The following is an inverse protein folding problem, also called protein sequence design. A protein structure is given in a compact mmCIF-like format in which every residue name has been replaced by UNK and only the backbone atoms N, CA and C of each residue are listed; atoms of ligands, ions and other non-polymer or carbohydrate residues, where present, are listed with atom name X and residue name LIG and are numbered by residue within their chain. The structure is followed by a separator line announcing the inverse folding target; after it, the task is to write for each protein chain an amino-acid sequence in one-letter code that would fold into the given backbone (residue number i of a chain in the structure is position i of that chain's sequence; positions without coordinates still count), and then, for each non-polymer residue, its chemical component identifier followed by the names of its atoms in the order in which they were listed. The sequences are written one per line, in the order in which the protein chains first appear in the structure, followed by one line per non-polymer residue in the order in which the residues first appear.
data_IF_760464640058
#
_entry.id   IF_760464640058
#
_cell.length_a   1.000
_cell.length_b   1.000
_cell.length_c   1.000
_cell.angle_alpha   90.00
_cell.angle_beta   90.00
_cell.angle_gamma   90.00
#
_symmetry.space_group_name_H-M   'P 1'
#
loop_
_entity.id
_entity.type
_entity.pdbx_description
1 polymer ?
#
# COMPACT_ATOMS: atom_id res chain seq x y z
N UNK A 1 -42.00 -2.48 4.06
CA UNK A 1 -41.85 -1.80 2.67
C UNK A 1 -40.40 -1.80 2.42
N UNK A 2 -39.65 -3.54 1.97
CA UNK A 2 -38.61 -3.07 1.68
C UNK A 2 -38.88 -3.23 -0.42
N UNK A 3 -38.30 -2.35 -0.66
CA UNK A 3 -37.63 -2.33 -1.99
C UNK A 3 -36.91 -3.03 -2.49
N UNK A 4 -36.81 -4.21 -3.04
CA UNK A 4 -36.51 -5.31 -3.35
C UNK A 4 -35.58 -4.78 -4.55
N UNK A 5 -34.51 -4.09 -4.23
CA UNK A 5 -33.53 -3.82 -5.75
C UNK A 5 -32.85 -4.59 -6.45
N UNK A 6 -33.60 -5.17 -7.62
CA UNK A 6 -33.25 -6.47 -8.67
C UNK A 6 -32.02 -5.96 -9.31
N UNK A 7 -30.71 -5.67 -8.64
CA UNK A 7 -29.83 -5.37 -9.99
C UNK A 7 -29.10 -6.92 -10.32
N UNK A 8 -29.54 -7.00 -12.05
CA UNK A 8 -29.07 -7.89 -12.92
C UNK A 8 -29.64 -9.19 -12.18
N UNK A 9 -31.00 -9.38 -11.46
CA UNK A 9 -31.16 -10.54 -10.67
C UNK A 9 -30.86 -11.16 -10.12
N UNK A 10 -30.12 -10.84 -8.90
CA UNK A 10 -29.49 -11.40 -7.63
C UNK A 10 -29.79 -10.71 -6.49
N UNK A 11 -30.04 -11.50 -5.51
CA UNK A 11 -30.53 -10.66 -4.11
C UNK A 11 -29.61 -10.07 -3.16
N UNK A 12 -30.11 -9.05 -3.03
CA UNK A 12 -28.70 -8.32 -1.71
C UNK A 12 -28.24 -9.28 -0.45
N UNK A 13 -29.06 -10.66 -0.27
CA UNK A 13 -28.47 -11.48 0.54
C UNK A 13 -27.93 -12.48 0.10
N UNK A 14 -27.48 -12.92 -1.81
CA UNK A 14 -26.95 -13.52 -2.34
C UNK A 14 -25.61 -12.80 -2.42
N UNK A 15 -25.42 -11.22 -2.85
CA UNK A 15 -24.10 -9.96 -2.74
C UNK A 15 -23.75 -10.87 -1.31
N UNK A 16 -24.15 -10.58 -0.39
CA UNK A 16 -23.60 -10.86 0.73
C UNK A 16 -22.21 -12.29 1.29
N UNK A 17 -23.46 -13.05 0.75
CA UNK A 17 -22.83 -14.41 0.91
C UNK A 17 -21.92 -14.21 -0.31
N UNK A 18 -21.93 -14.57 -0.96
CA UNK A 18 -20.80 -13.89 -2.10
C UNK A 18 -19.52 -12.92 -1.87
N UNK A 19 -19.78 -12.07 -1.47
CA UNK A 19 -18.61 -11.25 -0.48
C UNK A 19 -18.28 -12.09 0.36
N UNK A 20 -18.91 -12.74 1.14
CA UNK A 20 -18.48 -13.14 2.24
C UNK A 20 -17.52 -14.77 2.35
N UNK A 21 -17.86 -15.25 1.26
CA UNK A 21 -17.19 -16.60 0.50
C UNK A 21 -15.92 -16.24 -0.26
N UNK A 22 -15.76 -15.16 -0.72
CA UNK A 22 -14.69 -14.56 -1.55
C UNK A 22 -13.36 -14.32 -0.36
N UNK A 23 -14.03 -13.20 0.65
CA UNK A 23 -13.44 -13.14 1.69
C UNK A 23 -12.79 -14.15 2.39
N UNK A 24 -13.64 -15.71 2.44
CA UNK A 24 -13.19 -16.41 3.12
C UNK A 24 -11.77 -17.04 2.21
N UNK A 25 -12.08 -16.97 1.02
CA UNK A 25 -11.31 -18.05 0.28
C UNK A 25 -9.98 -17.54 -0.54
N UNK A 26 -10.36 -16.04 0.30
CA UNK A 26 -8.40 -15.39 -0.19
C UNK A 26 -8.37 -14.67 1.19
N UNK A 27 -8.58 -15.36 2.14
CA UNK A 27 -8.23 -14.63 3.46
C UNK A 27 -6.88 -14.59 4.02
N UNK A 28 -6.15 -15.88 2.93
CA UNK A 28 -4.42 -16.57 3.31
C UNK A 28 -4.00 -15.56 2.23
N UNK A 29 -4.03 -14.78 1.44
CA UNK A 29 -3.59 -14.09 -0.19
C UNK A 29 -3.76 -12.13 0.84
N UNK A 30 -4.74 -12.29 1.38
CA UNK A 30 -5.38 -10.65 1.74
C UNK A 30 -4.56 -10.80 3.47
N UNK A 31 -4.17 -11.48 4.27
CA UNK A 31 -3.24 -11.84 5.24
C UNK A 31 -2.23 -11.31 4.82
N UNK A 32 -0.79 -12.20 3.77
CA UNK A 32 -0.08 -11.73 3.30
C UNK A 32 0.01 -10.12 2.88
N UNK A 33 -0.77 -9.88 1.83
CA UNK A 33 -0.45 -8.26 2.09
C UNK A 33 -0.75 -7.48 2.99
N UNK A 34 -1.52 -7.50 3.79
CA UNK A 34 -1.21 -7.19 5.36
C UNK A 34 -0.01 -7.01 5.68
N UNK A 35 0.11 -8.04 6.31
CA UNK A 35 1.52 -8.79 6.53
C UNK A 35 2.76 -7.71 6.06
N UNK A 36 2.94 -7.64 4.68
CA UNK A 36 3.48 -7.42 3.53
C UNK A 36 3.79 -5.59 3.73
N UNK A 37 2.63 -4.81 4.10
CA UNK A 37 2.34 -3.62 4.53
C UNK A 37 3.12 -3.53 6.07
N UNK A 38 3.15 -3.70 6.61
CA UNK A 38 4.19 -3.59 8.09
C UNK A 38 5.21 -3.92 7.91
N UNK A 39 5.55 -5.28 7.24
CA UNK A 39 6.96 -5.53 7.08
C UNK A 39 7.51 -4.87 5.96
N UNK A 40 7.00 -3.73 5.42
CA UNK A 40 8.06 -2.87 4.50
C UNK A 40 8.07 -2.02 5.47
N UNK A 41 7.29 -0.89 6.48
CA UNK A 41 7.52 -0.32 7.01
C UNK A 41 9.00 -0.71 8.68
N UNK A 42 8.36 -1.59 9.01
CA UNK A 42 9.50 -2.19 9.98
C UNK A 42 10.93 -2.26 9.18
N UNK A 43 10.82 -2.74 7.77
CA UNK A 43 12.31 -3.01 7.01
C UNK A 43 12.77 -1.60 7.08
N UNK A 44 12.08 -0.62 6.60
CA UNK A 44 12.56 0.60 6.05
C UNK A 44 12.83 1.32 7.52
N UNK A 45 12.30 1.33 8.68
CA UNK A 45 12.53 1.55 10.18
C UNK A 45 14.23 1.47 10.87
N UNK A 46 14.20 0.33 10.39
CA UNK A 46 15.80 -0.61 10.96
C UNK A 46 16.43 -0.25 10.30
N UNK A 47 16.03 0.31 9.02
CA UNK A 47 17.41 0.61 8.35
C UNK A 47 17.84 2.00 8.55
N UNK A 48 16.70 2.84 9.12
CA UNK A 48 17.07 4.20 9.75
C UNK A 48 17.42 4.29 11.14
N UNK A 49 17.07 3.17 11.83
CA UNK A 49 17.86 2.90 12.90
C UNK A 49 18.91 2.32 13.24
N UNK A 50 19.51 1.83 12.39
CA UNK A 50 20.96 1.74 11.71
C UNK A 50 22.20 2.32 11.76
N UNK A 51 21.13 3.61 10.33
CA UNK A 51 21.95 5.33 10.41
C UNK A 51 21.90 6.22 11.52
N UNK A 52 20.82 5.77 12.46
CA UNK A 52 20.50 6.77 13.69
C UNK A 52 22.33 6.25 14.69
N UNK A 53 22.01 4.67 14.97
CA UNK A 53 23.13 3.74 15.97
C UNK A 53 24.23 4.25 15.33
N UNK A 54 24.39 4.17 13.69
CA UNK A 54 26.29 4.65 13.67
C UNK A 54 26.15 6.20 13.77
N UNK A 55 25.47 7.05 13.79
CA UNK A 55 25.54 8.54 14.12
C UNK A 55 25.76 8.51 15.44
N UNK A 56 25.07 7.91 16.49
CA UNK A 56 25.74 8.07 18.03
C UNK A 56 26.67 7.74 18.05
N UNK A 57 27.79 6.93 17.07
CA UNK A 57 29.48 6.52 17.55
C UNK A 57 29.80 7.35 17.04
N UNK A 58 29.64 8.50 16.05
CA UNK A 58 30.42 9.46 15.21
C UNK A 58 30.50 10.52 15.98
N UNK A 59 29.20 10.82 16.95
CA UNK A 59 29.13 12.39 17.15
C UNK A 59 29.32 12.84 18.27
N UNK A 60 29.73 14.37 19.18
CA UNK A 60 29.92 14.77 20.05
C UNK A 60 29.09 14.95 20.80
N UNK A 61 29.25 14.95 22.31
CA UNK A 61 28.43 15.21 22.91
C UNK A 61 26.71 15.55 22.98
N UNK A 62 26.51 16.85 22.30
CA UNK A 62 25.10 17.08 22.63
C UNK A 62 24.21 16.57 21.31
N UNK A 63 25.00 16.41 20.48
CA UNK A 63 24.42 15.49 18.85
C UNK A 63 24.41 14.13 19.26
N UNK A 64 25.26 13.51 20.19
CA UNK A 64 24.95 11.89 20.58
C UNK A 64 24.14 11.74 21.29
N UNK A 65 23.38 12.77 22.35
CA UNK A 65 22.22 12.85 23.15
C UNK A 65 20.86 12.96 22.22
N UNK A 66 21.42 13.61 21.24
CA UNK A 66 19.80 13.88 20.55
C UNK A 66 19.26 12.53 19.67
N UNK A 67 20.63 12.21 19.32
CA UNK A 67 20.66 10.71 18.41
C UNK A 67 19.94 9.53 19.24
N UNK A 68 20.99 9.33 20.66
CA UNK A 68 20.30 8.09 21.58
C UNK A 68 18.71 8.51 21.61
N UNK A 69 18.39 9.77 22.12
CA UNK A 69 16.47 9.87 21.97
C UNK A 69 16.24 9.67 20.82
N UNK A 70 16.26 10.19 19.69
CA UNK A 70 16.34 9.46 18.31
C UNK A 70 15.41 7.98 18.41
N UNK A 71 17.38 7.12 18.96
CA UNK A 71 17.22 5.79 18.59
C UNK A 71 16.04 5.31 19.38
N UNK A 72 15.93 5.77 20.93
CA UNK A 72 14.93 5.50 21.83
C UNK A 72 13.05 5.51 21.62
N UNK A 73 12.98 6.75 20.43
CA UNK A 73 11.26 6.82 19.84
C UNK A 73 11.28 6.11 18.78
N UNK A 74 12.71 5.28 17.94
CA UNK A 74 12.45 4.39 16.55
C UNK A 74 12.08 2.85 17.48
N UNK A 75 12.43 2.85 18.14
CA UNK A 75 12.78 1.55 19.07
C UNK A 75 11.13 1.42 19.37
N UNK A 76 10.07 2.55 20.35
CA UNK A 76 9.06 2.49 20.23
C UNK A 76 8.66 2.10 19.09
N UNK A 77 8.47 3.13 18.24
CA UNK A 77 7.52 2.72 16.96
C UNK A 77 7.89 1.26 16.44
N UNK A 78 9.28 0.87 16.58
CA UNK A 78 9.09 -0.86 15.99
C UNK A 78 8.20 -1.22 16.87
N UNK A 79 8.34 -1.37 18.34
CA UNK A 79 7.02 -1.66 19.32
C UNK A 79 5.78 -1.65 19.07
N UNK A 80 5.31 -0.49 18.54
CA UNK A 80 3.89 -0.16 18.47
C UNK A 80 3.77 -0.96 16.79
N UNK A 81 4.72 -0.65 15.94
CA UNK A 81 4.07 -1.55 14.60
C UNK A 81 4.25 -2.82 15.34
N UNK A 82 5.08 -3.71 15.46
CA UNK A 82 5.18 -5.17 15.93
C UNK A 82 3.71 -5.68 16.29
N UNK A 83 2.82 -4.69 17.02
CA UNK A 83 1.26 -5.09 17.74
C UNK A 83 0.83 -5.59 16.09
N UNK A 84 0.96 -4.74 15.37
CA UNK A 84 -0.04 -5.28 13.96
C UNK A 84 0.13 -6.05 13.59
N UNK A 85 1.48 -7.05 13.31
CA UNK A 85 1.90 -8.19 12.54
C UNK A 85 1.00 -9.40 13.73
N UNK A 86 0.73 -9.15 15.09
CA UNK A 86 -0.17 -10.61 15.58
C UNK A 86 -1.21 -11.09 14.92
N UNK A 87 -0.95 -12.31 14.79
CA UNK A 87 -2.69 -12.90 13.84
C UNK A 87 -3.73 -12.48 14.82
N UNK A 88 -4.14 -12.30 16.14
CA UNK A 88 -4.99 -11.85 16.73
C UNK A 88 -5.59 -10.31 16.03
N UNK A 89 -4.93 -9.68 15.63
CA UNK A 89 -4.86 -7.96 15.42
C UNK A 89 -5.73 -8.29 13.84
N UNK A 90 -4.64 -8.84 12.86
CA UNK A 90 -5.16 -9.50 11.39
C UNK A 90 -6.98 -9.83 11.35
N UNK A 91 -7.33 -10.67 12.47
CA UNK A 91 -8.20 -11.79 12.99
C UNK A 91 -9.50 -10.22 12.96
N UNK A 92 -9.10 -9.46 13.95
CA UNK A 92 -9.84 -8.43 14.49
C UNK A 92 -10.34 -7.73 13.32
N UNK A 93 -8.75 -7.48 12.83
CA UNK A 93 -9.32 -6.54 11.30
C UNK A 93 -10.27 -7.08 10.31
N UNK A 94 -9.81 -8.39 10.26
CA UNK A 94 -10.56 -9.12 8.93
C UNK A 94 -11.84 -8.95 9.53
N UNK A 95 -12.36 -9.68 10.55
CA UNK A 95 -13.91 -9.44 10.71
C UNK A 95 -14.39 -7.99 10.71
N UNK A 96 -13.80 -7.14 10.47
CA UNK A 96 -14.34 -5.68 10.60
C UNK A 96 -14.48 -5.21 8.88
N UNK A 97 -13.54 -6.13 8.03
CA UNK A 97 -13.98 -6.01 6.81
C UNK A 97 -14.88 -7.20 6.44
N UNK A 98 -14.87 -8.19 6.94
CA UNK A 98 -16.65 -9.26 6.50
C UNK A 98 -17.60 -8.49 6.82
N UNK A 99 -17.57 -7.43 7.61
CA UNK A 99 -19.02 -6.76 8.22
C UNK A 99 -19.28 -5.70 7.05
N UNK A 100 -18.40 -5.02 6.84
CA UNK A 100 -18.64 -3.69 6.54
C UNK A 100 -18.77 -4.01 4.81
N UNK A 101 -17.81 -5.00 4.17
CA UNK A 101 -17.78 -4.93 2.67
C UNK A 101 -18.82 -4.97 1.89
N UNK A 102 -19.76 -6.01 2.70
CA UNK A 102 -21.01 -6.36 1.66
C UNK A 102 -21.76 -5.22 1.74
N UNK A 103 -22.05 -4.15 2.77
CA UNK A 103 -23.04 -2.43 2.54
C UNK A 103 -22.00 -1.48 1.72
N UNK A 104 -20.90 -2.31 1.25
CA UNK A 104 -19.55 -0.68 0.63
C UNK A 104 -20.24 -1.70 -0.29
N UNK A 105 -20.54 -2.90 -1.66
CA UNK A 105 -20.02 -3.26 -2.48
C UNK A 105 -21.16 -1.83 -3.23
N UNK A 106 -22.32 -1.72 -2.87
CA UNK A 106 -23.35 -0.94 -3.68
C UNK A 106 -22.37 0.09 -4.04
N UNK A 107 -21.83 0.69 -3.27
CA UNK A 107 -21.10 2.33 -3.42
C UNK A 107 -20.00 1.86 -4.35
N UNK A 108 -19.46 1.13 -4.77
CA UNK A 108 -18.04 0.43 -5.53
C UNK A 108 -18.82 0.14 -7.36
N UNK A 109 -20.20 0.01 -7.41
CA UNK A 109 -20.43 -0.48 -8.56
C UNK A 109 -20.65 0.82 -9.40
N UNK A 110 -20.96 2.28 -8.71
CA UNK A 110 -20.75 3.18 -9.62
C UNK A 110 -19.61 3.90 -9.36
N UNK A 111 -18.34 3.15 -8.95
CA UNK A 111 -16.99 4.13 -9.15
C UNK A 111 -16.42 3.23 -10.56
N UNK A 112 -15.73 4.19 -11.52
CA UNK A 112 -15.15 4.12 -12.93
C UNK A 112 -13.88 4.07 -12.25
N UNK A 113 -13.33 2.75 -13.07
CA UNK A 113 -11.74 2.26 -12.91
C UNK A 113 -11.10 3.11 -14.01
N UNK A 114 -9.98 3.75 -13.74
CA UNK A 114 -8.98 3.57 -15.10
C UNK A 114 -7.47 3.06 -14.32
N UNK A 115 -6.81 2.45 -15.45
CA UNK A 115 -5.17 2.24 -15.22
C UNK A 115 -4.04 2.98 -15.87
N UNK A 116 -3.30 2.48 -15.71
CA UNK A 116 -1.67 2.77 -16.31
C UNK A 116 -0.55 1.81 -15.79
N UNK A 117 0.25 2.02 -16.30
CA UNK A 117 1.43 0.70 -16.57
C UNK A 117 1.63 0.33 -15.03
N UNK A 118 1.15 1.28 -14.01
CA UNK A 118 2.00 0.98 -12.68
C UNK A 118 0.70 1.16 -11.18
N UNK A 119 -0.32 1.71 -11.70
CA UNK A 119 -1.31 1.86 -10.94
C UNK A 119 -3.24 1.60 -11.16
N UNK A 120 -3.81 0.98 -10.64
CA UNK A 120 -5.19 1.58 -10.56
C UNK A 120 -5.64 2.58 -10.03
N UNK A 121 -6.49 3.50 -10.94
CA UNK A 121 -6.73 4.41 -10.37
C UNK A 121 -9.00 4.31 -10.46
N UNK A 122 -8.95 5.06 -8.90
CA UNK A 122 -10.61 4.50 -8.64
C UNK A 122 -11.18 6.00 -8.76
N UNK A 123 -11.96 6.60 -9.47
CA UNK A 123 -12.61 7.94 -9.39
C UNK A 123 -14.51 7.64 -9.19
N UNK A 124 -14.37 8.68 -7.67
CA UNK A 124 -15.76 8.27 -6.97
C UNK A 124 -16.42 9.85 -7.81
N UNK A 125 -17.75 9.94 -8.35
CA UNK A 125 -18.32 11.22 -8.44
C UNK A 125 -18.34 12.46 -7.56
N UNK A 126 -17.98 12.16 -6.27
CA UNK A 126 -17.62 13.34 -5.24
C UNK A 126 -16.40 12.82 -4.36
N UNK A 127 -15.24 12.91 -5.09
CA UNK A 127 -13.73 12.81 -4.46
C UNK A 127 -12.88 12.07 -4.46
N UNK A 128 -13.29 10.59 -4.05
CA UNK A 128 -12.62 9.54 -3.61
C UNK A 128 -11.76 9.24 -4.75
N UNK A 129 -10.60 9.87 -5.20
CA UNK A 129 -9.73 9.43 -6.16
C UNK A 129 -8.50 8.65 -5.12
N UNK A 130 -8.46 7.27 -5.41
CA UNK A 130 -8.06 6.42 -4.80
C UNK A 130 -7.38 5.30 -5.92
N UNK A 131 -5.78 5.47 -5.42
CA UNK A 131 -4.80 5.15 -6.36
C UNK A 131 -4.17 4.16 -5.61
N UNK A 132 -4.31 2.67 -6.29
CA UNK A 132 -3.91 1.56 -6.16
C UNK A 132 -2.59 1.14 -6.92
N UNK A 133 -1.29 0.61 -6.68
CA UNK A 133 -0.02 0.23 -7.31
C UNK A 133 -0.30 -0.99 -7.65
N UNK A 134 0.03 -1.29 -8.72
CA UNK A 134 -0.17 -2.93 -9.40
C UNK A 134 0.60 -3.77 -8.65
N UNK A 135 1.72 -3.16 -8.13
CA UNK A 135 2.76 -3.81 -7.18
C UNK A 135 2.15 -3.84 -5.75
N UNK A 136 1.26 -3.46 -5.23
CA UNK A 136 0.64 -3.84 -3.95
C UNK A 136 -0.65 -4.15 -3.75
N UNK A 137 -0.60 -4.75 -4.59
CA UNK A 137 -2.01 -5.20 -4.52
C UNK A 137 -2.59 -6.65 -5.43
N UNK A 138 -3.78 -7.14 -5.45
CA UNK A 138 -4.12 -8.26 -6.10
C UNK A 138 -5.67 -8.38 -6.91
N UNK A 139 -5.48 -8.92 -7.62
CA UNK A 139 -7.03 -9.24 -8.26
C UNK A 139 -7.35 -10.67 -7.74
N UNK A 140 -8.26 -10.39 -7.45
CA UNK A 140 -9.22 -12.27 -6.64
C UNK A 140 -9.86 -12.07 -7.30
N UNK A 141 -10.70 -13.41 -8.24
CA UNK A 141 -11.59 -13.40 -9.21
C UNK A 141 -13.01 -14.02 -7.91
N UNK A 142 -13.62 -12.94 -8.55
CA UNK A 142 -15.02 -12.79 -7.04
C UNK A 142 -16.47 -13.95 -7.65
N UNK A 143 -17.13 -14.59 -6.51
CA UNK A 143 -18.13 -15.32 -7.46
C UNK A 143 -18.92 -14.51 -7.55
N UNK A 144 -19.31 -13.18 -7.38
CA UNK A 144 -19.99 -12.34 -8.06
C UNK A 144 -19.87 -12.35 -9.60
N UNK A 145 -20.53 -12.95 -10.26
CA UNK A 145 -20.34 -12.67 -12.03
C UNK A 145 -20.05 -11.68 -12.63
N UNK A 146 -18.82 -11.22 -13.50
CA UNK A 146 -17.89 -10.04 -13.88
C UNK A 146 -17.31 -9.32 -13.36
N UNK A 147 -18.02 -9.78 -11.83
CA UNK A 147 -16.66 -9.05 -10.97
C UNK A 147 -15.25 -9.54 -10.76
N UNK A 148 -14.02 -8.60 -10.59
CA UNK A 148 -13.19 -9.19 -9.60
C UNK A 148 -13.02 -8.14 -8.59
N UNK A 149 -12.44 -9.20 -7.58
CA UNK A 149 -11.69 -8.33 -5.86
C UNK A 149 -10.40 -7.69 -6.03
N UNK A 150 -10.56 -6.35 -6.38
CA UNK A 150 -9.12 -5.86 -5.70
C UNK A 150 -8.57 -5.49 -4.56
N UNK A 151 -7.48 -6.04 -4.26
CA UNK A 151 -7.00 -5.94 -2.71
C UNK A 151 -5.71 -5.27 -2.67
N UNK A 152 -5.68 -4.08 -1.60
CA UNK A 152 -3.91 -3.69 -2.06
C UNK A 152 -4.02 -2.21 -1.02
N UNK A 153 -2.79 -1.30 -0.88
CA UNK A 153 -2.79 -0.27 0.01
C UNK A 153 -1.78 0.52 -1.04
N UNK A 154 -2.20 1.47 -0.40
CA UNK A 154 -1.70 3.25 -0.83
C UNK A 154 -0.63 3.29 -0.43
N UNK A 155 0.56 4.01 -1.19
CA UNK A 155 1.72 4.71 -0.41
C UNK A 155 1.51 5.65 0.67
N UNK A 156 0.62 6.59 0.57
CA UNK A 156 0.02 7.59 1.35
C UNK A 156 0.59 7.35 3.15
N UNK A 157 0.56 8.33 3.98
CA UNK A 157 1.06 8.17 5.26
C UNK A 157 -0.43 9.10 5.64
N UNK A 158 -1.31 8.58 5.91
CA UNK A 158 -3.07 8.63 6.46
C UNK A 158 -2.96 8.25 7.61
N UNK A 159 -3.27 8.98 8.91
CA UNK A 159 -3.93 8.17 10.31
C UNK A 159 -4.72 6.86 9.78
N UNK A 160 -5.40 7.03 9.35
CA UNK A 160 -6.45 6.01 8.89
C UNK A 160 -5.49 4.62 8.48
N UNK A 161 -4.45 4.74 7.70
CA UNK A 161 -3.73 3.84 7.14
C UNK A 161 -3.24 2.75 7.66
N UNK A 162 -2.97 3.63 9.37
CA UNK A 162 -2.77 2.39 10.21
C UNK A 162 -3.04 1.10 10.37
N UNK A 163 -4.64 1.75 10.65
CA UNK A 163 -5.79 0.76 11.24
C UNK A 163 -6.70 0.37 9.94
N UNK A 164 -6.38 0.21 8.74
CA UNK A 164 -7.23 -0.35 8.02
C UNK A 164 -6.04 0.33 6.55
N UNK A 165 -5.03 -0.56 6.53
CA UNK A 165 -3.99 -0.95 5.56
C UNK A 165 -4.19 -1.04 3.90
N UNK A 166 -5.16 -2.41 3.71
CA UNK A 166 -5.93 -2.38 2.53
C UNK A 166 -7.48 -1.65 2.47
N UNK A 167 -7.02 -1.68 1.44
CA UNK A 167 -8.62 -0.84 0.73
C UNK A 167 -9.08 -1.95 -0.32
N UNK A 168 -10.43 -2.35 -0.66
CA UNK A 168 -11.26 -3.06 -1.21
C UNK A 168 -11.93 -2.71 -1.89
N UNK A 169 -12.30 -3.26 -3.40
CA UNK A 169 -12.77 -2.77 -4.67
C UNK A 169 -13.66 -3.95 -5.14
N UNK A 170 -14.64 -4.05 -5.63
CA UNK A 170 -15.31 -4.68 -6.95
C UNK A 170 -15.43 -4.01 -7.80
N UNK A 171 -14.74 -4.76 -8.92
CA UNK A 171 -15.02 -3.85 -10.33
C UNK A 171 -14.84 -4.93 -11.45
N UNK A 172 -15.44 -4.81 -12.32
CA UNK A 172 -15.53 -5.16 -14.07
C UNK A 172 -14.07 -4.91 -14.18
N UNK A 173 -13.16 -6.09 -14.81
CA UNK A 173 -12.15 -5.98 -15.30
C UNK A 173 -11.93 -5.63 -17.05
N UNK A 174 -13.39 -5.99 -17.79
CA UNK A 174 -13.87 -5.66 -18.85
C UNK A 174 -13.75 -4.48 -19.11
N UNK A 175 -14.15 -3.64 -18.53
CA UNK A 175 -14.26 -1.89 -18.11
C UNK A 175 -13.41 -0.98 -17.76
N UNK A 176 -12.61 -1.92 -17.36
CA UNK A 176 -11.44 -0.83 -17.56
C UNK A 176 -10.99 -0.01 -18.31
N UNK A 177 -10.40 1.28 -18.36
CA UNK A 177 -10.21 2.89 -19.30
C UNK A 177 -8.85 3.05 -19.07
N UNK A 178 -8.15 3.25 -19.76
CA UNK A 178 -6.48 3.15 -19.87
C UNK A 178 -6.99 5.23 -19.64
N UNK A 179 -5.97 5.42 -18.33
CA UNK A 179 -5.98 6.45 -18.07
C UNK A 179 -5.09 7.87 -19.58
N UNK A 180 -5.09 8.85 -18.89
CA UNK A 180 -4.91 9.54 -19.93
C UNK A 180 -3.30 9.85 -19.56
N UNK A 181 -3.04 10.03 -18.08
CA UNK A 181 -1.46 9.55 -17.90
C UNK A 181 -1.17 8.50 -18.32
N UNK A 182 -1.56 7.09 -18.85
CA UNK A 182 -0.97 6.21 -19.62
C UNK A 182 -0.62 6.83 -20.95
N UNK A 183 -1.39 7.46 -21.46
CA UNK A 183 -1.09 7.73 -22.83
C UNK A 183 -0.02 8.80 -23.04
N UNK A 184 0.33 9.19 -21.85
CA UNK A 184 1.32 10.53 -21.78
C UNK A 184 2.94 9.63 -21.03
N UNK A 185 2.90 8.04 -20.16
CA UNK A 185 3.71 7.74 -19.81
C UNK A 185 4.12 6.53 -20.95
N UNK A 186 3.20 5.80 -21.63
CA UNK A 186 3.62 5.63 -23.27
C UNK A 186 4.47 6.38 -24.06
N UNK A 187 4.06 7.85 -24.03
CA UNK A 187 4.89 8.69 -24.94
C UNK A 187 5.83 9.18 -24.36
N UNK A 188 6.27 9.53 -23.05
CA UNK A 188 7.52 9.10 -22.20
C UNK A 188 8.26 7.78 -22.09
N UNK A 189 7.98 6.66 -22.37
CA UNK A 189 8.53 5.22 -22.32
C UNK A 189 8.95 5.11 -23.65
N UNK A 190 8.44 5.69 -24.46
CA UNK A 190 9.08 5.62 -25.91
C UNK A 190 10.22 6.48 -26.48
N UNK A 191 10.31 7.77 -25.13
CA UNK A 191 11.89 7.90 -25.12
C UNK A 191 13.21 7.88 -24.57
N UNK A 192 13.57 6.33 -25.11
CA UNK A 192 14.95 5.59 -24.65
C UNK A 192 16.07 6.13 -24.09
N UNK A 193 15.92 7.66 -24.70
CA UNK A 193 17.16 8.62 -24.09
C UNK A 193 17.18 9.27 -22.69
N UNK A 194 15.66 9.13 -22.28
CA UNK A 194 15.67 10.09 -21.13
C UNK A 194 15.45 8.76 -19.81
N UNK A 195 15.19 7.52 -20.17
CA UNK A 195 15.44 6.24 -19.02
C UNK A 195 16.30 6.06 -18.89
N UNK A 196 17.51 5.92 -19.92
CA UNK A 196 19.04 5.61 -19.67
C UNK A 196 19.48 7.01 -18.71
N UNK A 197 19.49 8.20 -18.74
CA UNK A 197 19.68 9.35 -18.13
C UNK A 197 19.02 9.44 -16.68
N UNK A 198 17.78 8.69 -16.40
CA UNK A 198 17.13 8.47 -15.34
C UNK A 198 18.40 7.07 -14.51
N UNK A 199 18.38 5.80 -15.06
CA UNK A 199 19.06 5.42 -14.03
C UNK A 199 20.44 5.73 -14.04
N UNK A 200 21.13 6.25 -15.12
CA UNK A 200 22.55 7.06 -14.87
C UNK A 200 22.67 8.09 -12.97
N UNK A 201 21.57 8.69 -13.25
CA UNK A 201 21.49 9.70 -12.40
C UNK A 201 20.94 8.86 -11.18
N UNK A 202 20.33 7.78 -10.87
CA UNK A 202 19.94 7.08 -9.63
C UNK A 202 21.27 6.16 -9.39
N UNK A 203 22.17 5.67 -10.06
CA UNK A 203 23.24 5.16 -9.64
C UNK A 203 24.25 5.70 -9.48
N UNK A 204 24.67 7.36 -9.97
CA UNK A 204 25.54 8.29 -9.75
C UNK A 204 24.77 9.06 -7.58
N UNK A 205 23.89 8.98 -7.70
CA UNK A 205 22.91 9.42 -6.49
C UNK A 205 23.21 8.74 -5.10
N UNK A 206 23.44 7.23 -5.60
CA UNK A 206 23.75 6.02 -4.71
C UNK A 206 25.27 5.72 -4.74
N UNK A 207 26.14 6.26 -5.74
CA UNK A 207 27.45 6.02 -5.26
C UNK A 207 28.12 7.09 -4.33
N UNK A 208 27.44 8.64 -4.31
CA UNK A 208 27.51 9.75 -4.05
C UNK A 208 27.11 9.07 -2.35
N UNK A 209 25.45 8.69 -2.22
CA UNK A 209 25.63 8.39 -0.90
C UNK A 209 26.42 7.71 -0.39
N UNK A 210 26.96 6.74 -0.67
CA UNK A 210 27.85 5.64 -0.23
C UNK A 210 29.59 6.21 -0.13
N UNK A 211 29.87 7.25 -1.06
CA UNK A 211 30.70 8.00 -1.07
C UNK A 211 31.07 8.94 0.56
N UNK A 212 29.71 9.42 0.56
CA UNK A 212 29.41 10.52 1.96
C UNK A 212 29.56 9.27 2.92
N UNK A 213 28.73 8.10 3.16
CA UNK A 213 28.99 7.55 4.48
C UNK A 213 30.23 6.83 4.59
N UNK A 214 31.30 6.40 3.46
CA UNK A 214 32.44 5.78 4.02
C UNK A 214 33.34 7.66 4.35
N UNK A 215 33.22 8.36 3.59
CA UNK A 215 34.13 9.16 3.97
C UNK A 215 33.94 10.24 5.67
N UNK A 216 32.08 9.91 5.69
CA UNK A 216 31.98 10.45 7.17
C UNK A 216 32.79 9.21 8.45
N UNK A 217 33.02 8.09 7.63
CA UNK A 217 33.75 7.18 8.92
C UNK A 217 35.23 7.41 8.44
N UNK A 218 35.69 7.93 8.01
CA UNK A 218 36.97 7.77 8.06
C UNK A 218 37.87 9.10 9.12
N UNK A 219 36.99 10.11 8.33
CA UNK A 219 37.09 11.51 9.01
C UNK A 219 36.53 11.33 10.55
N UNK A 220 36.10 10.79 11.12
CA UNK A 220 35.67 9.93 12.60
C UNK A 220 36.79 9.26 13.46
N UNK A 221 37.05 8.35 12.91
CA UNK A 221 38.76 8.22 13.49
C UNK A 221 40.17 9.02 13.41
N UNK A 222 40.29 10.41 12.66
CA UNK A 222 40.96 10.93 13.46
C UNK A 222 41.15 11.80 14.46
#
# INVERSE_FOLDING_TARGET
MEWIFKVRGVTMNEIKKNVEHDLEYYQSGIRQLYMKHYQKYLFFLLAVMLVTAVGVGLSEALIRWLLVTLFLIEAGVVVYLFRYIRAEVFDAYFQRIKTQLPDEFQKMESIEIQEDDQSYYFLGDQELFVKLKKKNSRNFPSKIRQYTLLVGYTDGLDETMLEQPLQFFYYDITQIKHSDSYKQERLKNANFIAKQRKRRLKSAALTIFLLILFGLAYLGTL
#
